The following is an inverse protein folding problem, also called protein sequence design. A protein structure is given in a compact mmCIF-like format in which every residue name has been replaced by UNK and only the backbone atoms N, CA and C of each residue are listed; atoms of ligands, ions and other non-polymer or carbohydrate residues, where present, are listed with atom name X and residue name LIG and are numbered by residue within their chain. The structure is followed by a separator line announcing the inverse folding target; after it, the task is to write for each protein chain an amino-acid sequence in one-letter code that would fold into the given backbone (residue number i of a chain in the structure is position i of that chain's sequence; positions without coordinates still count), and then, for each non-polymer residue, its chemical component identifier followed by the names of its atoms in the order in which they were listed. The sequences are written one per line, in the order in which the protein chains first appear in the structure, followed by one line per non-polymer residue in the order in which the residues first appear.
data_IF_944622579723
#
_entry.id   IF_944622579723
#
_cell.length_a   1.000
_cell.length_b   1.000
_cell.length_c   1.000
_cell.angle_alpha   90.00
_cell.angle_beta   90.00
_cell.angle_gamma   90.00
#
_symmetry.space_group_name_H-M   'P 1'
#
loop_
_entity.id
_entity.type
_entity.pdbx_description
1 polymer ?
#
# COMPACT_ATOMS: atom_id res chain seq x y z
N UNK A 1 -10.89 -5.22 -0.93
CA UNK A 1 -10.50 -5.51 -2.78
C UNK A 1 -10.20 -3.97 -2.92
N UNK A 2 -8.39 -4.23 -3.68
CA UNK A 2 -8.09 -3.08 -4.09
C UNK A 2 -9.01 -2.51 -5.73
N UNK A 3 -9.60 -0.86 -5.70
CA UNK A 3 -10.33 -1.05 -6.61
C UNK A 3 -9.66 0.23 -7.78
N UNK A 4 -8.91 0.84 -7.06
CA UNK A 4 -8.62 1.72 -7.86
C UNK A 4 -6.76 2.25 -7.46
N UNK A 5 -5.72 2.50 -8.52
CA UNK A 5 -4.46 3.07 -7.78
C UNK A 5 -4.32 4.27 -8.52
N UNK A 6 -3.65 4.61 -7.79
CA UNK A 6 -3.14 6.24 -8.12
C UNK A 6 -2.19 6.76 -8.85
N UNK A 7 -1.33 5.43 -9.38
CA UNK A 7 -0.43 5.99 -10.47
C UNK A 7 -0.27 4.52 -11.44
N UNK A 8 0.66 4.39 -12.71
CA UNK A 8 0.57 3.49 -13.65
C UNK A 8 1.43 2.70 -12.98
N UNK A 9 2.80 3.01 -12.56
CA UNK A 9 3.66 2.31 -11.83
C UNK A 9 3.48 1.27 -11.10
N UNK A 10 2.04 1.68 -9.85
CA UNK A 10 1.54 0.59 -8.48
C UNK A 10 1.06 -0.39 -9.15
N UNK A 11 -0.07 0.02 -10.17
CA UNK A 11 -0.70 -0.88 -10.86
C UNK A 11 -0.11 -1.76 -12.09
N UNK A 12 0.44 -1.68 -12.50
CA UNK A 12 1.86 -1.82 -13.28
C UNK A 12 2.38 -3.60 -12.25
N UNK A 13 3.30 -2.75 -11.17
CA UNK A 13 4.14 -3.66 -10.53
C UNK A 13 2.88 -4.49 -9.68
N UNK A 14 1.51 -4.21 -9.62
CA UNK A 14 0.35 -4.91 -8.77
C UNK A 14 0.21 -6.78 -9.76
N UNK A 15 0.12 -6.15 -11.05
CA UNK A 15 -0.28 -7.04 -11.81
C UNK A 15 1.04 -8.00 -12.27
N UNK A 16 2.31 -7.28 -12.47
CA UNK A 16 3.58 -8.34 -12.91
C UNK A 16 4.36 -8.59 -11.86
N UNK A 17 4.17 -8.26 -11.03
CA UNK A 17 4.85 -8.38 -9.43
C UNK A 17 6.34 -8.09 -9.35
N UNK A 18 6.33 -6.75 -10.72
CA UNK A 18 7.61 -6.62 -10.44
C UNK A 18 8.02 -5.32 -11.29
N UNK A 19 8.67 -4.21 -10.94
CA UNK A 19 8.42 -2.97 -12.12
C UNK A 19 10.27 -2.50 -12.04
N UNK A 20 10.46 -1.94 -12.96
CA UNK A 20 11.85 -1.10 -13.12
C UNK A 20 12.33 -0.41 -12.25
N UNK A 21 11.55 0.45 -11.57
CA UNK A 21 11.19 1.42 -10.75
C UNK A 21 11.45 1.27 -9.08
N UNK A 22 10.55 -0.21 -8.74
CA UNK A 22 10.40 -0.90 -7.71
C UNK A 22 11.90 -1.73 -7.70
N UNK A 23 12.70 -1.80 -6.67
CA UNK A 23 13.68 -2.52 -6.47
C UNK A 23 13.28 -3.88 -6.10
N UNK A 24 14.21 -5.15 -6.32
CA UNK A 24 14.08 -6.38 -6.93
C UNK A 24 14.13 -7.05 -4.99
N UNK A 25 14.80 -5.99 -4.43
CA UNK A 25 15.06 -6.57 -2.92
C UNK A 25 13.66 -6.26 -1.81
N UNK A 26 13.08 -5.35 -2.37
CA UNK A 26 11.61 -5.28 -1.80
C UNK A 26 10.16 -5.16 -2.25
N UNK A 27 10.52 -6.12 -4.12
CA UNK A 27 9.23 -6.27 -4.66
C UNK A 27 8.67 -7.49 -3.91
N UNK A 28 9.15 -8.29 -3.02
CA UNK A 28 8.52 -9.49 -2.87
C UNK A 28 7.43 -8.90 -1.34
N UNK A 29 8.06 -8.11 -0.59
CA UNK A 29 7.39 -7.15 0.88
C UNK A 29 6.14 -6.55 0.26
N UNK A 30 6.57 -5.76 -0.32
CA UNK A 30 5.39 -4.43 -1.56
C UNK A 30 4.63 -5.56 -2.02
N UNK A 31 4.70 -6.33 -2.76
CA UNK A 31 3.57 -7.28 -3.45
C UNK A 31 2.60 -8.27 -2.11
N UNK A 32 3.24 -8.53 -0.73
CA UNK A 32 2.65 -9.12 0.15
C UNK A 32 1.54 -7.98 0.82
N UNK A 33 2.28 -6.90 1.07
CA UNK A 33 1.78 -5.77 1.50
C UNK A 33 0.39 -5.33 0.36
N UNK A 34 0.44 -5.29 -0.91
CA UNK A 34 -0.45 -5.00 -1.31
C UNK A 34 -1.64 -6.15 -1.56
N UNK A 35 -1.05 -7.48 -1.40
CA UNK A 35 -2.16 -8.62 -1.12
C UNK A 35 -3.05 -8.45 0.08
N UNK A 36 -2.44 -8.10 1.41
CA UNK A 36 -3.00 -7.62 2.38
C UNK A 36 -4.03 -6.83 2.26
N UNK A 37 -3.59 -5.51 1.85
CA UNK A 37 -4.48 -4.52 1.40
C UNK A 37 -6.05 -5.44 0.67
N UNK A 38 -5.42 -5.67 -0.37
CA UNK A 38 -6.58 -6.15 -1.03
C UNK A 38 -7.53 -7.43 -0.26
N UNK A 39 -7.19 -8.25 0.10
CA UNK A 39 -7.76 -9.06 1.27
C UNK A 39 -8.53 -8.55 2.17
N UNK A 40 -8.03 -7.60 2.95
CA UNK A 40 -8.70 -6.79 4.39
C UNK A 40 -10.22 -6.45 3.64
N UNK A 41 -10.92 -6.50 4.99
CA UNK A 41 -12.75 -6.56 5.21
C UNK A 41 -12.80 -5.07 5.64
N UNK A 42 -11.33 -4.72 6.96
CA UNK A 42 -11.67 -3.29 7.47
C UNK A 42 -10.25 -3.28 7.77
N UNK A 43 -10.14 -1.71 8.54
CA UNK A 43 -8.96 -1.51 8.54
C UNK A 43 -8.03 -2.18 9.83
N UNK A 44 -8.65 -2.50 10.30
CA UNK A 44 -8.02 -2.97 11.71
C UNK A 44 -7.41 -4.22 11.34
N UNK A 45 -8.15 -5.27 10.29
CA UNK A 45 -7.27 -5.90 9.20
C UNK A 45 -5.61 -6.05 9.31
N UNK A 46 -5.59 -4.68 9.01
CA UNK A 46 -4.01 -4.08 8.50
C UNK A 46 -3.22 -3.77 10.15
N UNK A 47 -3.63 -3.94 10.58
CA UNK A 47 -2.68 -3.52 11.84
C UNK A 47 -2.14 -4.71 12.20
N UNK A 48 -2.06 -6.15 11.63
CA UNK A 48 -1.21 -7.22 11.69
C UNK A 48 -0.94 -7.66 10.23
N UNK A 49 0.43 -7.47 9.94
CA UNK A 49 1.47 -7.51 11.39
C UNK A 49 1.72 -6.44 11.64
N UNK A 50 2.35 -6.23 12.98
CA UNK A 50 2.61 -5.17 13.77
C UNK A 50 3.89 -4.44 12.60
N UNK A 51 4.37 -4.92 12.13
CA UNK A 51 5.47 -4.36 11.11
C UNK A 51 4.65 -3.98 10.10
N UNK A 52 3.80 -3.72 9.61
CA UNK A 52 2.91 -2.96 8.62
C UNK A 52 2.90 -1.72 9.31
N UNK A 53 2.57 -0.99 10.73
CA UNK A 53 2.83 0.21 11.26
C UNK A 53 1.76 0.91 10.43
N UNK A 54 0.72 0.39 10.37
CA UNK A 54 -0.75 1.42 10.49
C UNK A 54 -0.74 2.94 10.24
N UNK A 55 -0.68 3.47 9.37
CA UNK A 55 -0.85 4.90 10.21
C UNK A 55 -1.98 6.03 9.33
N UNK A 56 -2.93 6.47 10.05
CA UNK A 56 -3.61 7.39 9.69
C UNK A 56 -2.55 9.04 8.83
N UNK A 57 -2.75 9.91 7.64
CA UNK A 57 -1.92 10.35 7.45
C UNK A 57 -2.63 11.92 7.54
N UNK A 58 -1.37 12.89 7.57
CA UNK A 58 -2.35 14.21 7.80
C UNK A 58 -1.62 15.01 6.70
N UNK A 59 -1.91 16.33 6.28
CA UNK A 59 -1.51 17.41 5.79
C UNK A 59 -2.66 17.06 4.07
N UNK A 60 -1.63 16.94 3.39
CA UNK A 60 -2.26 17.13 1.76
C UNK A 60 -2.77 15.59 1.49
N UNK A 61 -2.07 14.55 2.29
CA UNK A 61 -2.73 12.88 2.10
C UNK A 61 -4.18 12.56 3.31
N UNK A 62 -4.69 13.70 4.17
CA UNK A 62 -5.73 13.16 5.17
C UNK A 62 -6.14 12.02 4.15
N UNK A 63 -7.41 11.74 4.97
CA UNK A 63 -8.12 10.69 4.74
C UNK A 63 -7.36 9.67 4.00
N UNK A 64 -6.41 9.48 4.00
CA UNK A 64 -5.34 8.54 3.44
C UNK A 64 -4.98 7.73 5.04
N UNK A 65 -4.81 6.36 4.65
CA UNK A 65 -3.27 5.61 5.41
C UNK A 65 -2.85 5.24 4.77
N UNK A 66 -1.44 3.99 5.37
CA UNK A 66 -0.26 3.51 5.05
C UNK A 66 0.09 2.76 5.99
N UNK A 67 0.61 1.76 5.17
CA UNK A 67 1.55 0.43 5.43
C UNK A 67 3.19 0.17 4.95
N UNK A 68 3.29 -0.12 5.97
CA UNK A 68 4.94 0.04 5.52
C UNK A 68 5.43 -1.14 5.05
N UNK A 69 6.26 -0.81 4.05
CA UNK A 69 6.98 -2.04 3.31
C UNK A 69 8.29 -1.96 3.75
N UNK A 70 9.52 -1.19 4.07
CA UNK A 70 10.30 -0.92 4.68
C UNK A 70 10.58 0.67 5.73
N UNK A 71 12.10 0.91 5.41
CA UNK A 71 12.22 2.10 6.41
C UNK A 71 12.28 3.63 5.18
N UNK A 72 11.93 3.06 3.75
CA UNK A 72 11.69 4.31 2.54
C UNK A 72 10.39 3.88 1.85
N UNK A 73 10.08 2.73 2.06
CA UNK A 73 8.74 3.12 0.84
C UNK A 73 7.70 2.50 1.93
N UNK A 74 6.14 3.49 1.42
CA UNK A 74 4.91 2.85 2.33
C UNK A 74 4.35 2.42 1.36
N UNK A 75 2.57 1.72 1.18
CA UNK A 75 1.96 1.90 0.86
C UNK A 75 0.89 2.70 0.86
N UNK A 76 0.24 3.52 0.11
CA UNK A 76 -0.69 4.51 1.06
C UNK A 76 -2.13 4.40 -0.24
N UNK A 77 -3.37 4.16 0.56
CA UNK A 77 -4.39 4.40 -0.03
C UNK A 77 -5.52 4.63 1.19
N UNK A 78 -6.30 5.22 0.35
CA UNK A 78 -8.18 5.59 0.83
C UNK A 78 -8.58 4.54 1.13
N UNK A 79 -9.29 4.07 2.43
CA UNK A 79 -10.14 2.82 2.59
C UNK A 79 -11.90 3.28 3.14
N UNK A 80 -12.29 2.39 2.54
CA UNK A 80 -13.87 2.60 2.58
C UNK A 80 -14.76 1.59 2.34
N UNK A 81 -15.73 1.44 3.15
CA UNK A 81 -16.49 0.47 2.54
C UNK A 81 -15.39 -0.88 2.36
N UNK A 82 -15.00 -1.20 3.13
CA UNK A 82 -13.92 -2.52 3.07
C UNK A 82 -13.03 -2.45 1.70
N UNK A 83 -12.88 -1.64 0.83
CA UNK A 83 -12.23 -1.25 -0.32
C UNK A 83 -11.03 -0.33 -0.25
N UNK A 84 -10.21 0.07 -1.05
CA UNK A 84 -9.23 0.53 -1.04
C UNK A 84 -9.00 0.98 -2.24
N UNK A 85 -8.89 2.37 -2.74
CA UNK A 85 -8.65 2.91 -3.41
C UNK A 85 -7.68 4.20 -3.66
N UNK A 86 -7.06 4.50 -4.60
CA UNK A 86 -5.43 5.30 -4.97
C UNK A 86 -4.20 4.41 -4.30
N UNK A 87 -4.43 3.46 -4.26
CA UNK A 87 -3.31 2.96 -3.71
C UNK A 87 -2.24 3.36 -4.55
N UNK A 88 -1.01 3.60 -4.11
CA UNK A 88 0.37 4.07 -4.17
C UNK A 88 1.35 3.73 -3.46
N UNK A 89 2.40 3.32 -4.02
CA UNK A 89 3.61 3.26 -3.49
C UNK A 89 4.64 4.52 -3.42
N UNK A 90 4.94 5.00 -2.39
CA UNK A 90 5.56 6.04 -2.41
C UNK A 90 6.70 6.15 -1.74
N UNK A 91 8.15 6.81 -2.05
CA UNK A 91 9.00 6.75 -1.05
C UNK A 91 8.88 7.66 -0.36
N UNK A 92 9.09 7.49 1.02
CA UNK A 92 8.47 7.95 2.46
C UNK A 92 9.48 8.48 3.29
N UNK A 93 9.96 9.03 2.64
CA UNK A 93 11.53 9.57 4.07
C UNK A 93 11.47 11.27 4.01
#
# INVERSE_FOLDING_TARGET
MIKSYADKKTEKFAIDGKHKTIAGQISKRALMRLIQIDNATCLDDLRSPASNHLERLIGDRKDQYSIRINQQYRVCFVFENGNAYDVQIIDYH
#
